data_IF_210731512089
#
_entry.id   IF_210731512089
#
_cell.length_a   1.000
_cell.length_b   1.000
_cell.length_c   1.000
_cell.angle_alpha   90.00
_cell.angle_beta   90.00
_cell.angle_gamma   90.00
#
_symmetry.space_group_name_H-M   'P 1'
#
loop_
_entity.id
_entity.type
_entity.pdbx_description
1 polymer ?
#
# COMPACT_ATOMS: atom_id res chain seq x y z
N UNK A 1 34.62 15.13 18.22
CA UNK A 1 34.10 13.75 18.47
C UNK A 1 32.59 13.81 18.39
N UNK A 2 31.73 13.41 17.45
CA UNK A 2 30.23 13.86 17.61
C UNK A 2 29.23 12.93 18.79
N UNK A 3 28.75 14.11 19.43
CA UNK A 3 27.79 14.04 20.03
C UNK A 3 26.44 13.18 19.27
N UNK A 4 25.64 12.20 19.80
CA UNK A 4 24.33 12.14 18.44
C UNK A 4 24.76 10.38 17.93
N UNK A 5 25.79 9.53 19.14
CA UNK A 5 25.05 8.10 18.64
C UNK A 5 24.31 7.76 19.53
N UNK A 6 22.86 7.51 18.94
CA UNK A 6 21.62 7.42 19.29
C UNK A 6 21.01 5.61 18.68
N UNK A 7 21.06 5.39 20.14
CA UNK A 7 20.80 3.60 19.91
C UNK A 7 19.63 3.19 18.92
N UNK A 8 18.86 4.35 19.23
CA UNK A 8 17.11 4.26 18.95
C UNK A 8 17.38 5.04 17.01
N UNK A 9 17.95 5.62 16.57
CA UNK A 9 18.06 5.95 14.88
C UNK A 9 19.30 4.57 14.23
N UNK A 10 20.51 4.46 14.97
CA UNK A 10 20.58 2.49 14.80
C UNK A 10 19.74 1.84 14.75
N UNK A 11 19.10 1.47 15.64
CA UNK A 11 17.71 -0.05 15.35
C UNK A 11 17.18 0.60 13.99
N UNK A 12 16.98 1.64 13.99
CA UNK A 12 15.66 1.83 12.90
C UNK A 12 16.40 2.08 11.83
N UNK A 13 18.02 2.27 11.16
CA UNK A 13 18.75 2.10 10.40
C UNK A 13 18.98 0.82 9.61
N UNK A 14 18.75 -0.06 10.82
CA UNK A 14 18.68 -1.37 10.73
C UNK A 14 17.36 -2.20 10.50
N UNK A 15 16.64 -2.09 10.89
CA UNK A 15 15.15 -2.49 10.58
C UNK A 15 14.94 -2.06 9.22
N UNK A 16 15.67 -0.56 8.75
CA UNK A 16 15.12 -0.43 6.92
C UNK A 16 15.75 -1.10 6.24
N UNK A 17 17.41 -1.32 6.86
CA UNK A 17 18.28 -2.29 5.91
C UNK A 17 17.22 -3.99 5.72
N UNK A 18 17.10 -4.63 6.76
CA UNK A 18 16.45 -5.51 6.94
C UNK A 18 15.54 -5.58 5.86
N UNK A 19 14.19 -4.37 5.46
CA UNK A 19 12.82 -4.26 4.67
C UNK A 19 13.44 -4.41 3.46
N UNK A 20 14.16 -3.40 2.82
CA UNK A 20 15.22 -3.18 2.04
C UNK A 20 15.83 -4.98 1.43
N UNK A 21 16.33 -5.28 2.21
CA UNK A 21 17.34 -6.96 2.05
C UNK A 21 15.59 -7.95 1.90
N UNK A 22 14.66 -7.62 2.35
CA UNK A 22 13.38 -8.63 2.19
C UNK A 22 12.17 -8.10 0.85
N UNK A 23 12.54 -6.98 0.45
CA UNK A 23 12.03 -6.14 -0.53
C UNK A 23 12.81 -6.75 -2.01
N UNK A 24 14.00 -6.71 -1.74
CA UNK A 24 15.04 -7.61 -2.80
C UNK A 24 14.34 -8.79 -2.92
N UNK A 25 14.50 -9.56 -1.97
CA UNK A 25 14.63 -10.70 -2.06
C UNK A 25 12.80 -11.16 -3.01
N UNK A 26 12.28 -10.24 -2.66
CA UNK A 26 10.62 -10.48 -3.04
C UNK A 26 10.94 -9.95 -4.75
N UNK A 27 11.51 -9.21 -5.11
CA UNK A 27 11.96 -8.67 -6.10
C UNK A 27 12.31 -9.55 -7.08
N UNK A 28 13.42 -10.50 -6.52
CA UNK A 28 13.69 -11.36 -7.26
C UNK A 28 12.61 -12.54 -7.68
N UNK A 29 11.96 -13.10 -6.65
CA UNK A 29 11.12 -14.42 -6.43
C UNK A 29 9.87 -13.44 -6.99
N UNK A 30 9.25 -12.69 -7.29
CA UNK A 30 7.98 -12.21 -8.27
C UNK A 30 9.01 -11.65 -9.64
N UNK A 31 10.04 -11.92 -10.26
CA UNK A 31 10.22 -11.70 -11.62
C UNK A 31 10.59 -13.25 -11.80
N UNK A 32 11.02 -13.94 -10.87
CA UNK A 32 10.76 -15.70 -11.52
C UNK A 32 9.25 -16.27 -11.65
N UNK A 33 8.50 -15.44 -10.65
CA UNK A 33 6.71 -15.66 -11.17
C UNK A 33 6.14 -14.72 -12.30
N UNK A 34 7.45 -14.53 -12.67
CA UNK A 34 6.79 -13.79 -14.35
C UNK A 34 5.71 -12.39 -13.92
N UNK A 35 6.27 -11.98 -12.68
CA UNK A 35 5.14 -11.02 -11.62
C UNK A 35 5.64 -9.44 -12.40
N UNK A 36 4.84 -8.87 -13.70
CA UNK A 36 5.00 -7.81 -14.30
C UNK A 36 3.99 -6.87 -14.52
N UNK A 37 3.18 -6.35 -13.83
CA UNK A 37 1.93 -5.78 -13.84
C UNK A 37 2.13 -4.46 -14.22
N UNK A 38 1.18 -4.31 -15.51
CA UNK A 38 1.02 -3.04 -16.27
C UNK A 38 0.30 -1.89 -15.30
N UNK A 39 -0.65 -2.31 -14.82
CA UNK A 39 -1.39 -1.63 -13.45
C UNK A 39 -1.23 -1.96 -12.02
N UNK A 40 -1.01 -1.49 -10.93
CA UNK A 40 -1.30 -2.19 -9.51
C UNK A 40 -1.36 -0.92 -8.69
N UNK A 41 -2.13 -1.28 -7.84
CA UNK A 41 -2.41 -0.22 -6.74
C UNK A 41 -2.00 -0.63 -5.68
N UNK A 42 -1.09 0.38 -5.30
CA UNK A 42 -0.33 -0.17 -3.93
C UNK A 42 -1.28 1.20 -2.81
N UNK A 43 -1.45 0.66 -1.87
CA UNK A 43 -1.58 1.01 -0.54
C UNK A 43 -1.48 0.87 0.72
N UNK A 44 -1.30 1.71 1.99
CA UNK A 44 -0.97 1.58 2.82
C UNK A 44 -2.11 0.68 4.32
N UNK A 45 -2.00 -0.53 4.43
CA UNK A 45 -2.69 -1.23 5.73
C UNK A 45 -2.95 -0.54 6.80
N UNK A 46 -3.61 -1.08 7.31
CA UNK A 46 -4.14 -0.46 8.33
C UNK A 46 -3.53 -0.92 9.74
N UNK A 47 -2.26 -1.78 9.45
CA UNK A 47 -0.85 -1.64 10.59
C UNK A 47 0.17 -1.35 9.76
N UNK A 48 0.08 -0.69 9.24
CA UNK A 48 1.10 0.18 8.13
C UNK A 48 2.03 -0.49 7.56
N UNK A 49 1.73 -1.63 7.33
CA UNK A 49 2.11 -2.80 5.94
C UNK A 49 2.08 -2.20 4.39
N UNK A 50 2.85 -2.40 3.56
CA UNK A 50 1.92 -2.26 1.76
C UNK A 50 1.34 -3.50 1.75
N UNK A 51 0.29 -3.11 1.03
CA UNK A 51 -0.68 -4.05 0.29
C UNK A 51 -1.08 -3.58 -1.12
N UNK A 52 -0.76 -4.39 -1.65
CA UNK A 52 -0.32 -3.99 -3.33
C UNK A 52 -1.65 -5.14 -4.39
N UNK A 53 -2.44 -4.32 -5.02
CA UNK A 53 -3.37 -5.08 -6.02
C UNK A 53 -3.06 -5.18 -6.94
N UNK A 54 -2.87 -5.99 -8.51
CA UNK A 54 -2.78 -6.23 -9.50
C UNK A 54 -3.32 -6.95 -10.52
N UNK A 55 -3.77 -7.02 -11.22
CA UNK A 55 -4.36 -8.01 -12.36
C UNK A 55 -3.24 -7.89 -13.57
N UNK A 56 -2.92 -8.94 -13.85
CA UNK A 56 -1.94 -10.07 -15.06
C UNK A 56 -1.90 -11.15 -15.26
N UNK A 57 -2.10 -11.18 -16.76
CA UNK A 57 -2.66 -12.68 -17.64
C UNK A 57 -3.94 -13.28 -17.25
N UNK A 58 -4.68 -12.29 -17.13
CA UNK A 58 -5.79 -12.86 -16.51
C UNK A 58 -6.04 -13.35 -14.86
N UNK A 59 -5.07 -13.14 -14.50
CA UNK A 59 -5.06 -13.35 -12.71
C UNK A 59 -5.30 -12.06 -11.84
N UNK A 60 -5.12 -12.08 -10.51
CA UNK A 60 -5.57 -11.53 -9.96
C UNK A 60 -3.90 -11.68 -8.91
N UNK A 61 -3.15 -10.50 -8.46
CA UNK A 61 -1.95 -10.88 -8.42
C UNK A 61 -1.72 -10.22 -7.01
N UNK A 62 -2.22 -10.58 -5.35
CA UNK A 62 -1.99 -9.69 -4.15
C UNK A 62 -0.29 -9.65 -3.51
N UNK A 63 -0.07 -8.79 -3.23
CA UNK A 63 1.10 -8.33 -2.63
C UNK A 63 1.14 -7.62 -1.21
N UNK A 64 1.78 -8.59 -0.02
CA UNK A 64 1.65 -8.31 1.68
C UNK A 64 2.55 -8.00 1.77
N UNK A 65 2.96 -6.84 2.19
CA UNK A 65 4.60 -6.54 3.33
C UNK A 65 4.30 -6.97 4.19
N UNK A 66 5.29 -7.42 5.14
CA UNK A 66 5.98 -7.68 6.78
C UNK A 66 5.34 -5.86 6.87
N UNK A 67 4.70 -5.55 8.21
CA UNK A 67 5.25 -4.28 8.85
C UNK A 67 6.33 -3.91 9.42
N UNK A 68 6.44 -2.71 9.37
CA UNK A 68 7.83 -1.83 9.33
C UNK A 68 8.55 -2.90 10.96
N UNK A 69 9.33 -3.62 10.66
CA UNK A 69 10.15 -4.26 12.10
C UNK A 69 9.66 -5.23 12.57
N UNK A 70 8.83 -5.84 11.64
CA UNK A 70 8.13 -7.20 12.10
C UNK A 70 8.98 -8.15 11.20
N UNK A 71 9.26 -9.30 11.52
CA UNK A 71 10.09 -10.80 11.66
C UNK A 71 9.49 -11.01 9.81
N UNK A 72 8.24 -10.99 10.02
CA UNK A 72 7.62 -11.94 8.34
C UNK A 72 8.11 -11.05 6.88
N UNK A 73 7.76 -12.31 5.77
CA UNK A 73 8.42 -11.94 4.68
C UNK A 73 6.96 -11.30 3.80
N UNK A 74 7.65 -10.72 2.58
CA UNK A 74 6.35 -10.42 1.61
C UNK A 74 6.26 -11.52 0.86
N UNK A 75 4.74 -11.47 1.05
CA UNK A 75 3.89 -12.55 0.17
C UNK A 75 3.08 -12.08 -1.05
N UNK A 76 3.65 -13.27 -2.35
CA UNK A 76 2.77 -12.81 -3.17
C UNK A 76 2.07 -13.86 -3.52
N UNK A 77 0.81 -13.35 -4.12
CA UNK A 77 -0.51 -14.42 -3.92
C UNK A 77 -1.41 -14.24 -5.55
N UNK A 78 -1.06 -15.13 -6.25
CA UNK A 78 -1.68 -15.51 -7.34
C UNK A 78 -3.03 -15.61 -7.63
N UNK A 79 -4.44 -15.33 -7.45
CA UNK A 79 -5.72 -15.97 -7.65
C UNK A 79 -6.34 -16.00 -9.05
N UNK A 80 -7.04 -16.92 -9.19
CA UNK A 80 -7.60 -16.73 -11.10
C UNK A 80 -8.93 -15.81 -10.47
N UNK A 81 -9.85 -15.69 -9.41
CA UNK A 81 -10.95 -15.19 -8.98
C UNK A 81 -10.47 -14.84 -8.00
N UNK A 82 -11.20 -13.19 -7.08
CA UNK A 82 -11.06 -12.77 -6.13
C UNK A 82 -12.64 -12.94 -5.77
N UNK A 83 -12.75 -13.31 -4.33
CA UNK A 83 -13.84 -12.64 -3.66
C UNK A 83 -13.73 -11.61 -2.59
N UNK A 84 -14.63 -10.46 -3.14
CA UNK A 84 -14.03 -9.32 -2.30
C UNK A 84 -15.72 -8.19 -1.87
N UNK A 85 -15.56 -7.54 -1.26
CA UNK A 85 -16.74 -6.58 -0.63
C UNK A 85 -16.10 -5.20 -0.72
N UNK A 86 -17.25 -4.22 -1.15
CA UNK A 86 -16.46 -2.82 -0.85
C UNK A 86 -17.23 -2.07 -0.29
N UNK A 87 -16.97 -1.70 1.47
CA UNK A 87 -17.26 -1.07 2.00
C UNK A 87 -16.77 0.65 1.94
N UNK A 88 -18.11 1.18 1.96
CA UNK A 88 -18.28 2.80 2.36
C UNK A 88 -17.68 3.16 3.54
N UNK A 89 -16.49 3.89 3.57
CA UNK A 89 -16.25 4.62 4.74
C UNK A 89 -16.67 6.44 5.31
N UNK A 90 -17.41 6.55 6.22
CA UNK A 90 -17.32 7.84 6.61
C UNK A 90 -17.45 8.20 7.61
N UNK A 91 -16.64 9.21 8.11
CA UNK A 91 -16.59 9.98 9.42
C UNK A 91 -16.89 11.53 9.14
N UNK A 92 -18.20 11.93 10.12
CA UNK A 92 -18.26 13.19 9.91
C UNK A 92 -16.80 14.29 10.49
N UNK A 93 -16.59 15.14 10.20
CA UNK A 93 -15.94 16.07 10.81
C UNK A 93 -16.42 16.73 11.98
N UNK A 94 -15.30 16.64 13.07
CA UNK A 94 -15.80 17.05 14.54
C UNK A 94 -15.35 18.57 14.95
N UNK A 95 -15.94 18.88 15.46
CA UNK A 95 -15.53 20.62 15.84
C UNK A 95 -15.51 22.12 14.98
N UNK A 96 -15.45 23.27 15.50
CA UNK A 96 -15.69 24.10 14.71
C UNK A 96 -14.78 24.75 14.00
N UNK A 97 -14.63 23.45 12.98
CA UNK A 97 -13.18 23.05 11.81
C UNK A 97 -13.48 23.83 10.38
N UNK A 98 -14.98 24.41 10.77
CA UNK A 98 -14.84 25.43 9.42
C UNK A 98 -14.70 26.73 9.31
N UNK A 99 -14.07 27.47 10.64
CA UNK A 99 -14.03 29.11 10.82
C UNK A 99 -12.79 29.22 11.45
N UNK A 100 -12.53 28.57 12.14
CA UNK A 100 -10.84 28.64 12.91
C UNK A 100 -9.64 27.41 12.87
N UNK A 101 -10.09 26.97 11.99
CA UNK A 101 -9.12 25.41 12.15
C UNK A 101 -9.11 24.87 13.15
N UNK A 102 -9.82 24.80 14.27
CA UNK A 102 -9.61 23.60 15.29
C UNK A 102 -10.61 22.75 14.93
N UNK A 103 -10.60 21.51 15.06
CA UNK A 103 -11.30 20.10 14.71
C UNK A 103 -10.56 19.15 14.27
N UNK A 104 -10.94 17.83 13.63
CA UNK A 104 -11.06 16.88 13.38
C UNK A 104 -11.30 16.97 11.88
N UNK A 105 -10.57 16.61 10.82
CA UNK A 105 -11.33 16.80 9.75
C UNK A 105 -12.07 15.36 8.98
N UNK A 106 -13.03 15.20 8.86
CA UNK A 106 -13.78 14.55 8.05
C UNK A 106 -12.94 13.45 7.58
N UNK A 107 -13.48 12.09 7.54
CA UNK A 107 -12.73 11.25 6.85
C UNK A 107 -13.97 10.36 5.68
N UNK A 108 -13.46 10.53 4.37
CA UNK A 108 -14.36 9.72 3.39
C UNK A 108 -13.29 8.62 2.35
N UNK A 109 -14.00 7.62 2.45
CA UNK A 109 -13.49 6.75 0.91
C UNK A 109 -14.31 5.12 1.27
N UNK A 110 -13.71 4.41 1.01
CA UNK A 110 -13.92 3.04 0.26
C UNK A 110 -12.57 2.39 1.12
N UNK A 111 -13.00 1.22 1.97
CA UNK A 111 -12.60 -0.08 2.47
C UNK A 111 -12.79 -1.14 1.18
N UNK A 112 -11.76 -1.72 0.90
CA UNK A 112 -11.86 -2.98 -0.21
C UNK A 112 -11.19 -4.34 0.83
N UNK A 113 -12.10 -4.92 0.96
CA UNK A 113 -12.07 -6.20 1.75
C UNK A 113 -12.13 -7.53 1.17
N UNK A 114 -10.81 -7.73 0.77
CA UNK A 114 -10.58 -9.31 -0.33
C UNK A 114 -10.48 -10.54 0.81
N UNK A 115 -11.15 -11.34 0.57
CA UNK A 115 -11.48 -12.71 0.98
C UNK A 115 -10.21 -13.87 1.04
N UNK A 116 -9.50 -14.02 2.20
CA UNK A 116 -8.57 -15.20 1.67
C UNK A 116 -8.97 -16.32 2.78
N UNK A 117 -8.74 -17.18 2.38
CA UNK A 117 -9.09 -18.70 3.19
C UNK A 117 -8.17 -18.30 4.70
N UNK A 118 -7.58 -17.64 5.22
CA UNK A 118 -6.92 -17.47 6.37
C UNK A 118 -7.19 -16.12 7.03
N UNK A 119 -6.98 -15.26 6.17
CA UNK A 119 -7.26 -13.82 6.86
C UNK A 119 -7.85 -12.81 5.62
N UNK A 120 -8.96 -12.04 6.07
CA UNK A 120 -9.12 -11.04 5.48
C UNK A 120 -8.14 -9.94 5.07
N UNK A 121 -7.74 -9.33 3.65
CA UNK A 121 -6.82 -8.59 3.32
C UNK A 121 -7.65 -6.91 3.38
N UNK A 122 -7.41 -5.92 3.53
CA UNK A 122 -8.17 -4.71 3.77
C UNK A 122 -7.39 -3.80 2.65
N UNK A 123 -7.71 -3.47 2.09
CA UNK A 123 -6.61 -2.07 0.94
C UNK A 123 -7.71 -0.84 1.66
N UNK A 124 -7.44 -0.01 2.45
CA UNK A 124 -8.07 1.05 2.64
C UNK A 124 -7.91 2.46 1.74
N UNK A 125 -9.19 3.01 1.07
CA UNK A 125 -8.73 4.17 0.69
C UNK A 125 -9.70 5.14 0.48
N UNK A 126 -8.97 5.73 2.21
CA UNK A 126 -9.96 6.44 2.82
C UNK A 126 -9.01 8.09 2.99
N UNK A 127 -9.69 9.06 2.23
CA UNK A 127 -9.70 10.36 2.14
C UNK A 127 -8.91 10.99 4.19
N UNK A 128 -7.77 11.66 4.08
CA UNK A 128 -7.13 12.31 4.83
C UNK A 128 -6.46 11.43 6.07
N UNK A 129 -6.84 10.08 5.84
CA UNK A 129 -6.33 8.66 6.75
C UNK A 129 -4.99 8.20 6.23
N UNK A 130 -5.72 7.40 4.88
CA UNK A 130 -4.47 6.77 4.15
C UNK A 130 -3.65 7.05 3.24
N UNK A 131 -2.67 6.43 2.54
CA UNK A 131 -1.47 6.90 1.86
C UNK A 131 -1.87 5.62 0.28
N UNK A 132 -2.29 6.33 -0.70
CA UNK A 132 -1.97 5.08 -2.24
C UNK A 132 -1.99 5.53 -3.06
N UNK A 133 -1.27 4.85 -3.75
CA UNK A 133 -0.41 5.00 -5.28
C UNK A 133 -1.07 3.90 -6.20
N UNK A 134 -1.58 4.36 -7.46
CA UNK A 134 -1.72 3.65 -8.79
C UNK A 134 -0.65 3.93 -9.64
N UNK A 135 0.05 2.69 -9.25
CA UNK A 135 1.37 2.68 -10.80
C UNK A 135 0.61 2.29 -11.68
N UNK A 136 1.10 2.80 -12.66
CA UNK A 136 0.88 2.13 -14.39
C UNK A 136 2.35 2.98 -15.24
N UNK A 137 1.99 2.12 -16.30
CA UNK A 137 3.58 2.19 -17.18
C UNK A 137 4.24 3.92 -17.33
N UNK A 138 3.38 4.94 -16.86
CA UNK A 138 3.65 6.69 -16.79
C UNK A 138 4.42 6.72 -15.70
N UNK A 139 4.18 5.83 -14.59
CA UNK A 139 4.68 6.07 -12.94
C UNK A 139 4.94 4.95 -12.25
N UNK A 140 6.28 4.92 -11.76
CA UNK A 140 6.80 3.81 -11.80
C UNK A 140 6.31 3.20 -10.40
N UNK A 141 6.61 1.95 -10.00
CA UNK A 141 6.16 1.27 -9.14
C UNK A 141 7.50 0.69 -8.35
N UNK A 142 7.50 1.70 -7.30
CA UNK A 142 8.61 1.61 -5.83
C UNK A 142 9.19 0.78 -5.32
N UNK A 143 7.86 -0.27 -5.20
CA UNK A 143 8.30 -2.09 -4.90
C UNK A 143 8.88 -2.69 -5.84
N UNK A 144 8.79 -2.63 -7.57
CA UNK A 144 9.38 -2.99 -8.25
C UNK A 144 10.75 -2.44 -8.72
N UNK A 145 11.15 -1.45 -8.04
CA UNK A 145 12.32 -0.55 -8.67
C UNK A 145 13.43 -1.35 -7.88
N UNK A 146 14.57 -1.64 -8.46
CA UNK A 146 15.75 -2.52 -8.19
C UNK A 146 16.63 -1.01 -8.22
N UNK A 147 16.24 0.10 -8.78
CA UNK A 147 17.40 1.29 -8.17
C UNK A 147 17.20 2.34 -6.86
N UNK A 148 15.48 1.91 -6.18
CA UNK A 148 15.64 2.99 -5.21
C UNK A 148 16.67 2.85 -4.47
N UNK A 149 16.98 4.41 -4.03
CA UNK A 149 17.76 4.60 -3.33
C UNK A 149 18.28 4.19 -1.37
N UNK A 150 18.89 3.61 -1.02
CA UNK A 150 19.39 3.03 0.25
C UNK A 150 19.16 3.91 1.14
N UNK A 151 17.65 4.19 1.92
CA UNK A 151 17.55 5.20 2.97
C UNK A 151 15.83 4.81 3.21
N UNK A 152 15.35 5.04 2.10
CA UNK A 152 13.54 4.67 1.75
C UNK A 152 13.26 3.92 1.71
N UNK A 153 14.25 2.90 2.21
CA UNK A 153 13.38 1.39 2.49
C UNK A 153 11.91 0.57 2.30
N UNK A 154 11.46 1.73 3.45
CA UNK A 154 9.85 1.26 3.69
C UNK A 154 8.82 2.08 2.16
N UNK A 155 8.49 1.31 1.48
CA UNK A 155 7.75 1.52 0.26
C UNK A 155 6.40 2.36 0.84
N UNK A 156 5.91 1.89 1.81
CA UNK A 156 4.90 2.83 2.24
C UNK A 156 5.18 4.25 2.15
N UNK A 157 6.39 5.02 2.80
CA UNK A 157 6.51 6.39 2.57
C UNK A 157 6.94 7.05 1.20
N UNK A 158 6.71 6.32 0.31
CA UNK A 158 6.68 6.73 -1.13
C UNK A 158 5.29 7.06 -1.52
N UNK A 159 4.04 6.42 -0.92
CA UNK A 159 3.00 6.81 -1.01
C UNK A 159 2.19 8.35 -0.84
N UNK A 160 1.37 9.14 -1.93
CA UNK A 160 1.06 10.19 -1.74
C UNK A 160 0.05 9.60 -0.85
N UNK A 161 -0.57 11.39 0.10
CA UNK A 161 -1.62 10.82 1.07
C UNK A 161 -3.03 10.73 0.29
N UNK A 162 -4.24 10.39 0.48
CA UNK A 162 -5.33 10.67 -0.12
C UNK A 162 -5.99 11.72 0.25
N UNK A 163 -6.35 12.27 -1.08
CA UNK A 163 -7.16 13.44 -1.11
C UNK A 163 -8.57 13.22 -1.80
N UNK A 164 -9.52 14.47 -1.20
CA UNK A 164 -10.94 13.68 -2.00
C UNK A 164 -10.73 13.46 -3.55
N UNK A 165 -9.98 14.32 -4.60
CA UNK A 165 -9.94 14.14 -5.88
C UNK A 165 -8.77 13.00 -5.90
N UNK A 166 -7.95 12.66 -5.22
CA UNK A 166 -7.21 11.63 -5.55
C UNK A 166 -8.07 9.93 -5.38
N UNK A 167 -8.77 10.26 -4.07
CA UNK A 167 -9.93 9.36 -3.90
C UNK A 167 -11.21 8.42 -5.07
N UNK A 168 -11.41 9.68 -5.98
CA UNK A 168 -12.66 9.39 -7.07
C UNK A 168 -11.81 8.96 -7.67
N UNK A 169 -10.49 9.13 -8.10
CA UNK A 169 -9.42 8.52 -9.48
C UNK A 169 -9.12 7.06 -8.83
N UNK A 170 -8.84 7.22 -7.75
CA UNK A 170 -8.17 5.49 -7.14
C UNK A 170 -9.23 4.65 -7.11
N UNK A 171 -10.35 5.00 -6.85
CA UNK A 171 -12.10 4.33 -6.49
C UNK A 171 -12.11 3.94 -7.98
N UNK A 172 -12.40 4.77 -9.12
CA UNK A 172 -12.37 4.42 -9.96
C UNK A 172 -11.16 3.47 -11.49
N UNK A 173 -9.94 3.82 -11.04
CA UNK A 173 -9.14 2.67 -11.00
C UNK A 173 -9.01 1.35 -10.52
N UNK A 174 -9.30 1.31 -9.15
CA UNK A 174 -9.73 0.43 -8.54
C UNK A 174 -10.77 -0.50 -9.15
N UNK A 175 -11.79 -0.30 -9.71
CA UNK A 175 -13.26 -0.46 -10.22
C UNK A 175 -12.60 -1.22 -11.60
N UNK A 176 -11.96 -0.54 -12.17
CA UNK A 176 -11.40 -1.10 -13.05
C UNK A 176 -10.59 -2.40 -13.61
N UNK A 177 -9.60 -2.34 -12.02
CA UNK A 177 -9.10 -3.62 -11.66
C UNK A 177 -9.60 -4.84 -11.54
N UNK A 178 -10.85 -4.64 -10.77
CA UNK A 178 -11.86 -5.65 -10.55
C UNK A 178 -12.83 -5.94 -11.48
N UNK A 179 -13.46 -5.05 -12.37
CA UNK A 179 -14.26 -5.72 -13.68
C UNK A 179 -14.54 -6.18 -14.21
N UNK A 180 -13.19 -6.92 -14.70
CA UNK A 180 -12.99 -8.22 -15.71
C UNK A 180 -13.36 -9.13 -14.70
N UNK A 181 -14.44 -9.19 -13.75
CA UNK A 181 -14.93 -10.46 -13.47
C UNK A 181 -16.70 -10.36 -13.68
N UNK A 182 -16.88 -9.13 -14.33
CA UNK A 182 -18.64 -9.44 -14.81
C UNK A 182 -18.94 -10.09 -16.20
#
# INVERSE_FOLDING_TARGET
MGLFDNPEERERKEKLRILEDKRMAFLEEATRAGFHPEAMLLAAGEKSELIGLARQGGAYWLVIAPAFGAEGAYRLIKRDALAWDMEKHYVAPEGMGGVMGFGKKGELGIRLVIHMDDEDVVLPLIAGRNSALMCQRARSNPLLDPKRRRGDANVVWDLPPIDKRAMERLKGELEKLLADER
#
